data_IF_369679937815
#
_entry.id   IF_369679937815
#
_cell.length_a   1.000
_cell.length_b   1.000
_cell.length_c   1.000
_cell.angle_alpha   90.00
_cell.angle_beta   90.00
_cell.angle_gamma   90.00
#
_symmetry.space_group_name_H-M   'P 1'
#
loop_
_entity.id
_entity.type
_entity.pdbx_description
1 polymer ?
#
# COMPACT_ATOMS: atom_id res chain seq x y z
N UNK A 1 5.41 -11.45 -4.06
CA UNK A 1 4.65 -10.44 -3.67
C UNK A 1 3.64 -10.20 -2.53
N UNK A 2 3.08 -11.05 -2.60
CA UNK A 2 2.26 -11.19 -1.36
C UNK A 2 2.88 -11.49 -0.07
N UNK A 3 3.93 -12.30 -0.24
CA UNK A 3 5.05 -12.01 0.93
C UNK A 3 5.38 -10.88 1.91
N UNK A 4 5.77 -9.79 0.71
CA UNK A 4 6.32 -8.55 0.95
C UNK A 4 4.79 -7.93 1.55
N UNK A 5 4.09 -8.26 1.03
CA UNK A 5 2.96 -6.98 1.43
C UNK A 5 2.69 -7.77 2.77
N UNK A 6 1.95 -8.79 2.86
CA UNK A 6 1.69 -9.23 4.01
C UNK A 6 3.05 -8.98 5.19
N UNK A 7 3.98 -9.30 5.03
CA UNK A 7 5.28 -8.72 6.06
C UNK A 7 5.45 -7.67 5.94
N UNK A 8 4.95 -6.62 5.73
CA UNK A 8 4.83 -4.99 5.93
C UNK A 8 3.56 -4.82 6.62
N UNK A 9 2.32 -5.64 6.18
CA UNK A 9 0.83 -5.17 6.64
C UNK A 9 1.52 -5.98 8.47
N UNK A 10 2.17 -6.75 8.05
CA UNK A 10 2.29 -7.44 9.87
C UNK A 10 2.95 -6.41 10.55
N UNK A 11 3.67 -5.78 10.26
CA UNK A 11 4.36 -4.61 10.58
C UNK A 11 4.01 -3.84 11.20
N UNK A 12 2.82 -3.06 10.51
CA UNK A 12 2.19 -2.16 10.77
C UNK A 12 1.04 -3.16 11.93
N UNK A 13 0.59 -3.66 11.50
CA UNK A 13 -0.22 -4.43 12.44
C UNK A 13 0.31 -4.25 14.07
N UNK A 14 1.37 -5.03 14.33
CA UNK A 14 2.47 -4.80 15.43
C UNK A 14 2.46 -3.63 16.12
N UNK A 15 2.24 -2.19 15.32
CA UNK A 15 2.02 -0.86 16.27
C UNK A 15 0.96 -0.99 16.92
N UNK A 16 0.01 -1.71 16.63
CA UNK A 16 -1.32 -1.40 17.06
C UNK A 16 -2.24 -2.66 17.86
N UNK A 17 -1.27 -4.03 18.15
CA UNK A 17 -1.55 -4.72 18.95
C UNK A 17 -2.12 -4.38 20.14
N UNK A 18 -2.89 -4.74 20.63
CA UNK A 18 -3.75 -4.51 21.63
C UNK A 18 -4.57 -3.14 21.87
N UNK A 19 -4.65 -2.54 20.74
CA UNK A 19 -5.88 -1.45 20.95
C UNK A 19 -7.37 -1.58 20.37
N UNK A 20 -7.29 -2.66 19.71
CA UNK A 20 -8.62 -3.71 20.02
C UNK A 20 -9.01 -4.03 21.39
N UNK A 21 -10.11 -3.26 21.91
CA UNK A 21 -10.26 -4.25 23.76
C UNK A 21 -11.44 -5.38 22.98
N UNK A 22 -12.45 -5.06 21.62
CA UNK A 22 -13.26 -6.31 21.17
C UNK A 22 -13.32 -7.74 21.30
N UNK A 23 -13.98 -8.19 20.76
CA UNK A 23 -14.05 -9.91 20.39
C UNK A 23 -13.70 -9.98 18.85
N UNK A 24 -12.15 -10.37 18.52
CA UNK A 24 -12.25 -11.11 17.35
C UNK A 24 -12.54 -13.13 17.10
N UNK A 25 -13.51 -13.37 16.24
CA UNK A 25 -13.86 -14.24 15.94
C UNK A 25 -13.82 -14.61 14.73
N UNK A 26 -12.83 -15.52 14.27
CA UNK A 26 -12.68 -16.34 13.21
C UNK A 26 -13.62 -17.71 12.80
N UNK A 27 -14.54 -17.54 11.52
CA UNK A 27 -15.28 -18.59 11.25
C UNK A 27 -15.07 -19.13 9.61
N UNK A 28 -15.11 -19.78 8.85
CA UNK A 28 -15.29 -20.46 7.65
C UNK A 28 -16.84 -20.04 7.19
N UNK A 29 -16.90 -19.71 5.91
CA UNK A 29 -18.80 -20.21 5.33
C UNK A 29 -18.44 -20.86 4.29
N UNK A 30 -19.25 -21.68 4.60
CA UNK A 30 -19.08 -22.87 3.17
C UNK A 30 -20.34 -21.88 1.86
N UNK A 31 -19.30 -21.85 0.98
CA UNK A 31 -19.89 -21.61 -0.49
C UNK A 31 -20.37 -22.41 -1.61
N UNK A 32 -20.45 -22.71 -2.63
CA UNK A 32 -21.18 -23.91 -3.55
C UNK A 32 -19.76 -23.90 -3.80
N UNK A 33 -19.83 -25.63 -4.31
CA UNK A 33 -19.04 -26.47 -4.18
C UNK A 33 -17.99 -26.99 -3.16
N UNK A 34 -18.55 -26.69 -2.05
CA UNK A 34 -18.01 -27.13 -0.95
C UNK A 34 -16.44 -26.34 -0.25
N UNK A 35 -16.32 -24.70 -1.36
CA UNK A 35 -15.46 -24.38 -0.89
C UNK A 35 -15.61 -23.61 0.43
N UNK A 36 -14.62 -23.36 1.57
CA UNK A 36 -14.93 -22.44 2.47
C UNK A 36 -13.91 -21.09 2.77
N UNK A 37 -14.76 -20.05 2.89
CA UNK A 37 -14.63 -18.68 2.48
C UNK A 37 -14.04 -18.44 4.15
N UNK A 38 -13.19 -18.07 4.56
CA UNK A 38 -12.54 -17.85 6.39
C UNK A 38 -12.99 -15.97 5.96
N UNK A 39 -13.13 -16.02 7.27
CA UNK A 39 -14.35 -14.19 7.72
C UNK A 39 -13.43 -14.40 8.77
N UNK A 40 -13.53 -13.58 9.55
CA UNK A 40 -13.12 -12.26 10.72
C UNK A 40 -14.11 -11.72 11.38
N UNK A 41 -14.97 -11.49 12.39
CA UNK A 41 -15.85 -11.13 12.94
C UNK A 41 -15.39 -9.92 14.17
N UNK A 42 -15.50 -8.82 13.97
CA UNK A 42 -14.89 -8.32 14.98
C UNK A 42 -16.33 -7.28 15.63
N UNK A 43 -16.33 -7.73 17.26
CA UNK A 43 -17.65 -7.26 17.82
C UNK A 43 -16.78 -6.29 19.22
N UNK A 44 -17.36 -5.19 18.78
CA UNK A 44 -16.46 -3.77 19.88
C UNK A 44 -17.31 -4.23 21.42
N UNK A 45 -16.94 -3.65 22.35
CA UNK A 45 -17.18 -3.86 23.77
C UNK A 45 -18.73 -3.13 24.20
N UNK A 46 -18.71 -2.22 23.05
CA UNK A 46 -20.24 -1.35 23.15
C UNK A 46 -20.59 -1.66 21.97
N UNK A 47 -21.56 -2.64 21.49
CA UNK A 47 -21.99 -2.60 20.34
C UNK A 47 -23.43 -2.36 20.17
N UNK A 48 -23.26 -1.37 19.18
CA UNK A 48 -25.07 -1.15 18.46
C UNK A 48 -24.99 -1.92 17.52
N UNK A 49 -26.06 -2.16 18.06
CA UNK A 49 -27.03 -3.76 16.82
C UNK A 49 -27.87 -3.29 15.38
N UNK A 50 -28.06 -1.73 15.55
CA UNK A 50 -28.36 -0.58 14.46
C UNK A 50 -28.13 -1.04 13.13
N UNK A 51 -26.57 -1.71 13.28
CA UNK A 51 -25.93 -1.60 11.94
C UNK A 51 -25.12 -3.13 11.82
N UNK A 52 -24.39 -3.67 10.70
CA UNK A 52 -23.21 -4.80 10.84
C UNK A 52 -23.03 -4.22 9.29
N UNK A 53 -21.84 -4.44 8.80
CA UNK A 53 -20.88 -4.53 7.91
C UNK A 53 -20.06 -5.08 7.61
N UNK A 54 -19.94 -5.92 5.93
CA UNK A 54 -19.27 -6.99 5.94
C UNK A 54 -18.35 -6.04 4.49
N UNK A 55 -16.90 -6.28 5.18
CA UNK A 55 -15.78 -5.52 4.53
C UNK A 55 -14.72 -6.58 3.73
N UNK A 56 -14.18 -6.10 2.87
CA UNK A 56 -13.50 -6.83 1.72
C UNK A 56 -12.04 -5.93 1.17
N UNK A 57 -10.90 -6.40 1.61
CA UNK A 57 -9.85 -6.10 1.43
C UNK A 57 -9.61 -5.21 0.08
N UNK A 58 -8.63 -4.20 -0.21
CA UNK A 58 -7.85 -4.06 -1.18
C UNK A 58 -6.53 -4.53 -1.49
N UNK A 59 -6.06 -4.36 -2.58
CA UNK A 59 -5.11 -5.35 -2.79
C UNK A 59 -4.72 -5.92 -4.40
N UNK A 60 -5.71 -5.11 -5.20
CA UNK A 60 -5.70 -5.57 -6.67
C UNK A 60 -5.98 -6.73 -6.88
N UNK A 61 -6.82 -7.80 -6.37
CA UNK A 61 -7.29 -8.94 -6.22
C UNK A 61 -6.40 -9.79 -6.17
N UNK A 62 -5.14 -9.41 -5.83
CA UNK A 62 -3.68 -10.55 -6.04
C UNK A 62 -2.90 -10.47 -4.73
N UNK A 63 -3.07 -9.28 -4.10
CA UNK A 63 -2.49 -9.45 -2.55
C UNK A 63 -3.14 -8.89 -1.73
N UNK A 64 -2.33 -8.83 -0.24
CA UNK A 64 -3.40 -8.57 1.18
C UNK A 64 -4.35 -9.65 1.54
N UNK A 65 -5.19 -9.35 2.86
CA UNK A 65 -5.87 -10.68 3.39
C UNK A 65 -6.68 -9.82 4.06
N UNK A 66 -7.53 -10.25 4.94
CA UNK A 66 -7.90 -9.85 5.84
C UNK A 66 -7.45 -9.49 7.24
N UNK A 67 -6.03 -10.00 7.55
CA UNK A 67 -5.11 -10.18 8.42
C UNK A 67 -4.64 -8.77 8.15
N UNK A 68 -4.03 -8.52 7.12
CA UNK A 68 -3.28 -7.26 6.47
C UNK A 68 -4.21 -5.96 6.72
N UNK A 69 -5.12 -6.04 6.81
CA UNK A 69 -6.98 -5.17 7.16
C UNK A 69 -7.06 -5.42 8.77
N UNK A 70 -6.74 -6.38 8.50
CA UNK A 70 -7.72 -6.52 10.56
C UNK A 70 -7.38 -5.14 11.48
N UNK A 71 -5.81 -4.13 11.47
CA UNK A 71 -6.15 -3.01 12.47
C UNK A 71 -6.89 -1.74 12.22
N UNK A 72 -7.14 -1.36 10.83
CA UNK A 72 -7.99 -0.62 9.86
C UNK A 72 -9.37 -0.94 10.34
N UNK A 73 -9.62 -2.46 10.19
CA UNK A 73 -11.12 -2.85 10.41
C UNK A 73 -11.29 -3.11 12.32
N UNK A 74 -10.60 -3.13 12.95
CA UNK A 74 -11.02 -3.00 14.59
C UNK A 74 -11.15 -1.22 14.76
N UNK A 75 -10.06 -0.31 14.42
CA UNK A 75 -10.62 0.76 14.18
C UNK A 75 -11.67 0.98 14.08
N UNK A 76 -12.17 0.96 13.11
CA UNK A 76 -13.54 0.98 12.49
C UNK A 76 -14.76 0.60 13.11
N UNK A 77 -14.79 -0.88 13.72
CA UNK A 77 -15.74 -1.63 14.76
C UNK A 77 -15.54 -0.83 16.30
N UNK A 78 -14.30 -0.27 16.76
CA UNK A 78 -14.59 0.83 18.10
C UNK A 78 -15.15 1.98 17.61
N UNK A 79 -14.64 2.77 16.67
CA UNK A 79 -15.28 3.87 15.96
C UNK A 79 -16.45 4.05 16.35
N UNK A 80 -17.46 3.04 15.19
CA UNK A 80 -18.82 3.33 15.03
C UNK A 80 -19.17 2.33 15.78
N UNK A 81 -18.76 1.75 16.64
CA UNK A 81 -19.51 0.77 18.01
C UNK A 81 -20.32 -0.12 16.60
N UNK A 82 -19.86 -0.59 15.70
CA UNK A 82 -20.64 -1.37 15.00
C UNK A 82 -19.97 -3.01 14.70
N UNK A 83 -20.83 -3.91 14.82
CA UNK A 83 -20.21 -5.17 14.08
C UNK A 83 -19.92 -5.03 12.79
N UNK A 84 -18.57 -5.37 12.43
CA UNK A 84 -17.45 -5.54 11.62
C UNK A 84 -17.25 -7.09 11.48
N UNK A 85 -17.31 -7.47 9.83
CA UNK A 85 -17.11 -8.73 9.00
C UNK A 85 -15.85 -8.86 7.87
N UNK A 86 -14.50 -8.92 8.18
CA UNK A 86 -13.88 -8.86 6.71
C UNK A 86 -14.15 -10.49 6.54
N UNK A 87 -13.84 -9.90 5.17
CA UNK A 87 -13.83 -11.56 4.41
C UNK A 87 -12.75 -11.88 3.87
N UNK A 88 -12.29 -13.14 3.45
CA UNK A 88 -11.10 -13.60 3.01
C UNK A 88 -11.32 -13.96 1.21
N UNK A 89 -11.84 -13.40 0.07
CA UNK A 89 -11.87 -13.70 -0.97
C UNK A 89 -11.10 -14.52 -1.35
N UNK A 90 -11.07 -15.39 -2.64
CA UNK A 90 -10.10 -15.80 -3.52
C UNK A 90 -9.53 -14.86 -4.08
N UNK A 91 -7.58 -15.04 -4.25
CA UNK A 91 -6.94 -14.11 -5.02
C UNK A 91 -7.17 -14.14 -6.56
N UNK A 92 -6.60 -13.98 -7.30
CA UNK A 92 -6.10 -13.85 -8.40
C UNK A 92 -4.19 -13.73 -8.46
N UNK A 93 -3.53 -14.39 -9.31
CA UNK A 93 -4.23 -15.04 -10.65
C UNK A 93 -4.64 -16.66 -10.52
N UNK A 94 -4.49 -17.64 -9.29
CA UNK A 94 -5.29 -18.28 -9.17
C UNK A 94 -6.14 -18.49 -9.28
N UNK A 95 -7.44 -17.63 -8.87
CA UNK A 95 -9.16 -17.27 -9.07
C UNK A 95 -8.96 -16.05 -9.32
N UNK A 96 -9.03 -16.06 -10.99
CA UNK A 96 -9.41 -14.86 -11.49
C UNK A 96 -11.34 -14.95 -11.79
N UNK A 97 -11.19 -13.33 -11.64
CA UNK A 97 -13.09 -12.81 -12.42
C UNK A 97 -13.52 -14.29 -12.72
N UNK A 98 -14.78 -14.72 -12.29
CA UNK A 98 -15.77 -14.08 -11.37
C UNK A 98 -15.53 -14.68 -10.42
N UNK A 99 -14.27 -15.70 -9.86
CA UNK A 99 -14.32 -16.18 -8.49
C UNK A 99 -14.58 -15.23 -7.52
N UNK A 100 -14.02 -14.29 -7.89
CA UNK A 100 -13.44 -13.01 -6.13
C UNK A 100 -14.48 -12.10 -6.13
N UNK A 101 -15.75 -12.24 -7.05
CA UNK A 101 -16.78 -11.80 -7.30
C UNK A 101 -17.87 -12.56 -6.94
N UNK A 102 -18.34 -13.93 -7.19
CA UNK A 102 -19.23 -14.87 -6.78
C UNK A 102 -18.87 -15.35 -5.39
N UNK A 103 -17.45 -15.56 -4.98
CA UNK A 103 -17.13 -15.67 -3.19
C UNK A 103 -17.71 -14.44 -2.48
N UNK A 104 -17.86 -13.00 -2.73
CA UNK A 104 -18.06 -12.51 -2.50
C UNK A 104 -19.51 -12.06 -1.99
N UNK A 105 -20.37 -12.88 -2.82
CA UNK A 105 -22.05 -12.48 -3.14
C UNK A 105 -22.11 -13.99 -2.29
N UNK A 106 -22.01 -15.16 -2.82
CA UNK A 106 -21.89 -16.40 -1.79
C UNK A 106 -22.25 -16.16 -0.13
N UNK A 107 -20.63 -15.95 0.00
CA UNK A 107 -20.62 -15.22 1.89
C UNK A 107 -21.91 -14.09 2.29
N UNK A 108 -22.37 -13.07 1.44
CA UNK A 108 -23.32 -12.06 1.66
C UNK A 108 -24.75 -12.52 1.74
N UNK A 109 -24.90 -13.30 0.83
CA UNK A 109 -26.40 -14.36 0.26
C UNK A 109 -25.89 -15.14 2.08
N UNK A 110 -25.05 -16.39 2.59
CA UNK A 110 -25.08 -16.78 3.95
C UNK A 110 -25.08 -15.63 5.28
N UNK A 111 -24.51 -14.48 5.31
CA UNK A 111 -24.76 -13.78 6.34
C UNK A 111 -26.20 -13.47 6.17
N UNK A 112 -26.38 -12.83 4.99
CA UNK A 112 -28.57 -12.53 5.04
C UNK A 112 -28.99 -13.20 5.49
N UNK A 113 -28.92 -14.73 5.14
CA UNK A 113 -29.82 -15.43 5.81
C UNK A 113 -29.72 -16.00 7.57
N UNK A 114 -28.66 -15.91 7.14
CA UNK A 114 -28.31 -16.01 8.89
C UNK A 114 -27.82 -14.54 9.64
N UNK A 115 -28.31 -13.94 9.91
CA UNK A 115 -27.48 -12.28 9.96
C UNK A 115 -27.66 -12.29 11.66
N UNK A 116 -28.66 -12.74 12.04
CA UNK A 116 -28.15 -13.56 13.42
C UNK A 116 -27.02 -14.16 13.94
N UNK A 117 -26.30 -15.05 13.91
CA UNK A 117 -25.87 -15.65 14.10
C UNK A 117 -24.16 -15.21 13.98
N UNK A 118 -24.34 -13.61 13.69
CA UNK A 118 -23.62 -13.05 13.14
C UNK A 118 -23.32 -11.69 14.51
N UNK A 119 -24.63 -11.71 15.63
CA UNK A 119 -24.75 -10.89 16.46
C UNK A 119 -25.87 -9.12 15.57
N UNK A 120 -26.31 -9.79 14.57
CA UNK A 120 -27.44 -8.97 14.13
C UNK A 120 -28.80 -9.18 14.80
N UNK A 121 -29.49 -8.26 14.63
CA UNK A 121 -31.19 -8.01 15.03
C UNK A 121 -32.19 -8.39 14.02
N UNK A 122 -33.22 -8.44 13.69
CA UNK A 122 -34.03 -8.32 12.92
C UNK A 122 -33.89 -6.35 12.21
N UNK A 123 -33.92 -6.17 12.84
CA UNK A 123 -33.93 -4.26 12.22
C UNK A 123 -32.96 -4.26 12.08
N UNK A 124 -31.65 -5.08 12.23
CA UNK A 124 -30.50 -4.38 11.26
C UNK A 124 -29.94 -4.40 10.39
N UNK A 125 -29.21 -2.78 10.07
CA UNK A 125 -29.14 -2.57 8.57
C UNK A 125 -27.79 -3.17 8.22
N UNK A 126 -28.03 -3.65 6.93
CA UNK A 126 -26.20 -4.51 6.54
C UNK A 126 -26.15 -3.65 5.40
N UNK A 127 -24.60 -3.15 5.72
CA UNK A 127 -23.95 -2.53 4.90
C UNK A 127 -22.51 -3.00 4.26
N UNK A 128 -22.46 -3.53 3.14
CA UNK A 128 -21.05 -3.81 2.79
C UNK A 128 -20.18 -2.29 2.33
N UNK A 129 -19.01 -2.76 2.62
CA UNK A 129 -17.17 -1.78 2.76
C UNK A 129 -16.10 -2.54 1.79
N UNK A 130 -15.53 -1.60 1.25
CA UNK A 130 -14.49 -2.00 0.77
C UNK A 130 -13.44 -0.77 0.65
N UNK A 131 -11.76 -1.68 0.36
CA UNK A 131 -10.95 0.03 -0.26
C UNK A 131 -10.23 -1.00 -2.13
N UNK A 132 -9.68 0.39 -2.70
CA UNK A 132 -9.52 0.34 -3.99
C UNK A 132 -10.02 -1.39 -4.68
N UNK A 133 -9.72 -2.34 -4.58
CA UNK A 133 -10.29 -3.51 -5.40
C UNK A 133 -11.36 -4.28 -4.75
N UNK A 134 -11.06 -4.19 -3.41
CA UNK A 134 -12.25 -4.46 -2.39
C UNK A 134 -13.82 -3.66 -2.54
N UNK A 135 -13.15 -2.13 -2.72
CA UNK A 135 -14.39 -1.26 -3.17
C UNK A 135 -15.19 -1.80 -4.17
N UNK A 136 -15.38 -1.96 -5.22
CA UNK A 136 -15.46 -2.86 -6.41
C UNK A 136 -16.07 -3.74 -5.99
N UNK A 137 -15.53 -4.58 -5.41
CA UNK A 137 -16.21 -5.91 -5.00
C UNK A 137 -17.56 -5.70 -4.79
N UNK A 138 -17.85 -4.93 -3.18
CA UNK A 138 -18.47 -4.10 -2.31
C UNK A 138 -19.59 -3.80 -3.61
N UNK A 139 -19.09 -2.84 -4.66
CA UNK A 139 -20.17 -1.83 -4.98
C UNK A 139 -20.67 -2.99 -6.05
N UNK A 140 -20.23 -4.02 -6.98
CA UNK A 140 -20.68 -4.69 -7.88
C UNK A 140 -21.66 -5.71 -7.24
N UNK A 141 -21.67 -6.10 -5.58
CA UNK A 141 -22.32 -6.97 -4.93
C UNK A 141 -23.60 -6.20 -4.74
N UNK A 142 -24.11 -4.83 -4.65
CA UNK A 142 -24.84 -4.32 -4.76
C UNK A 142 -25.77 -4.42 -5.62
N UNK A 143 -24.91 -4.50 -7.04
CA UNK A 143 -25.94 -4.58 -8.49
C UNK A 143 -26.76 -6.44 -8.20
N UNK A 144 -26.10 -7.16 -7.80
CA UNK A 144 -26.24 -8.21 -7.68
C UNK A 144 -27.46 -8.81 -6.82
N UNK A 145 -27.00 -8.43 -5.66
CA UNK A 145 -27.88 -8.73 -4.21
C UNK A 145 -28.35 -7.65 -3.80
N UNK A 146 -29.72 -8.02 -3.27
CA UNK A 146 -30.70 -6.99 -3.11
C UNK A 146 -30.61 -6.95 -1.69
N UNK A 147 -31.63 -5.97 -0.34
CA UNK A 147 -31.18 -6.21 0.81
C UNK A 147 -30.41 -5.85 1.49
N UNK A 148 -29.35 -4.99 1.00
CA UNK A 148 -27.89 -4.28 1.31
C UNK A 148 -28.59 -2.92 1.51
N UNK A 149 -28.50 -2.79 2.76
CA UNK A 149 -29.17 -0.63 3.28
C UNK A 149 -27.86 0.21 3.04
N UNK A 150 -26.21 0.26 2.73
CA UNK A 150 -25.72 0.79 2.88
C UNK A 150 -24.56 0.63 2.12
N UNK A 151 -23.44 1.04 1.19
CA UNK A 151 -22.12 1.16 0.87
C UNK A 151 -21.14 2.17 1.28
N UNK A 152 -19.83 1.36 1.72
CA UNK A 152 -19.00 2.19 1.90
C UNK A 152 -17.47 2.46 0.70
N UNK A 153 -17.03 3.19 0.20
CA UNK A 153 -16.17 2.80 -0.88
C UNK A 153 -15.48 3.44 -0.69
N UNK A 154 -14.25 3.56 -0.68
CA UNK A 154 -12.64 3.61 -0.03
C UNK A 154 -11.96 3.63 -1.52
N UNK A 155 -11.85 4.83 -2.24
CA UNK A 155 -11.05 4.98 -3.41
C UNK A 155 -10.74 3.72 -4.27
N UNK A 156 -12.08 3.24 -4.67
CA UNK A 156 -12.66 2.47 -5.79
C UNK A 156 -12.03 2.04 -6.89
N UNK A 157 -11.55 1.20 -7.63
CA UNK A 157 -11.76 1.43 -8.81
C UNK A 157 -12.88 0.63 -9.67
N UNK A 158 -13.88 1.92 -10.54
CA UNK A 158 -14.99 1.13 -11.01
C UNK A 158 -15.01 0.94 -12.49
N UNK A 159 -13.61 1.32 -13.17
CA UNK A 159 -14.24 1.36 -14.75
C UNK A 159 -12.48 0.82 -15.03
N UNK A 160 -12.34 -0.03 -16.09
CA UNK A 160 -11.17 -0.36 -16.89
C UNK A 160 -11.61 0.29 -18.56
N UNK A 161 -12.13 1.22 -18.78
CA UNK A 161 -11.59 1.52 -20.32
C UNK A 161 -11.47 3.24 -19.93
N UNK A 162 -12.52 3.80 -19.04
CA UNK A 162 -12.12 5.37 -19.47
C UNK A 162 -10.29 5.94 -18.50
N UNK A 163 -9.90 6.15 -19.64
CA UNK A 163 -8.13 7.24 -18.77
C UNK A 163 -8.91 8.58 -18.09
N UNK A 164 -9.78 8.35 -16.89
CA UNK A 164 -10.37 9.64 -16.06
C UNK A 164 -8.82 10.90 -16.09
N UNK A 165 -9.02 12.05 -16.01
CA UNK A 165 -8.10 13.11 -15.98
C UNK A 165 -7.03 12.69 -14.79
N UNK A 166 -7.53 12.02 -13.43
CA UNK A 166 -6.89 11.50 -12.32
C UNK A 166 -5.37 10.75 -12.69
N UNK A 167 -6.09 10.04 -13.78
CA UNK A 167 -5.18 8.60 -14.09
C UNK A 167 -4.23 9.28 -14.64
N UNK A 168 -3.89 10.47 -15.47
CA UNK A 168 -3.14 11.27 -16.53
C UNK A 168 -2.73 12.13 -15.17
N UNK A 169 -2.82 12.63 -14.68
CA UNK A 169 -2.90 13.64 -13.69
C UNK A 169 -1.20 13.09 -13.22
N UNK A 170 -1.71 11.75 -12.05
CA UNK A 170 -1.18 11.06 -11.42
C UNK A 170 -0.16 9.72 -12.00
N UNK A 171 0.05 9.66 -12.65
CA UNK A 171 0.48 8.64 -14.07
C UNK A 171 2.24 9.43 -13.79
N UNK A 172 2.04 9.93 -13.61
CA UNK A 172 4.00 10.91 -13.22
C UNK A 172 4.49 10.86 -11.70
N UNK A 173 3.42 10.78 -10.78
CA UNK A 173 4.11 10.54 -9.82
C UNK A 173 4.32 9.62 -8.98
N UNK A 174 5.80 9.26 -8.69
CA UNK A 174 6.35 8.38 -8.13
C UNK A 174 5.82 7.49 -6.71
N UNK A 175 5.11 8.13 -5.91
CA UNK A 175 4.69 7.92 -4.79
C UNK A 175 2.85 7.72 -4.83
N UNK A 176 2.46 7.57 -6.13
CA UNK A 176 1.02 7.00 -6.29
C UNK A 176 1.03 5.56 -6.56
N UNK A 177 -0.20 4.93 -7.10
CA UNK A 177 0.12 3.66 -7.42
C UNK A 177 0.02 4.20 -8.98
N UNK A 178 1.47 3.50 -9.55
CA UNK A 178 1.53 3.74 -11.35
C UNK A 178 0.45 3.18 -11.69
N UNK A 179 0.48 3.46 -12.95
CA UNK A 179 -1.08 3.02 -14.26
C UNK A 179 -0.65 1.29 -14.87
N UNK A 180 0.82 1.34 -14.59
CA UNK A 180 1.30 -0.31 -15.44
C UNK A 180 1.47 -0.89 -14.35
N UNK A 181 1.36 -0.46 -12.84
CA UNK A 181 1.17 -1.60 -11.75
C UNK A 181 -0.57 -1.90 -11.58
N UNK A 182 -1.42 -0.89 -12.01
CA UNK A 182 -2.57 -1.37 -12.21
C UNK A 182 -3.02 -1.76 -13.08
N UNK A 183 -2.38 -1.93 -14.26
CA UNK A 183 -3.03 -2.75 -15.80
C UNK A 183 -1.97 -4.02 -15.22
N UNK A 184 -0.68 -4.35 -14.41
CA UNK A 184 -0.32 -5.66 -13.66
C UNK A 184 -1.85 -6.02 -12.60
N UNK A 185 -1.97 -5.64 -12.29
CA UNK A 185 -3.37 -6.10 -10.91
C UNK A 185 -4.61 -6.20 -11.90
N UNK A 186 -5.07 -5.61 -12.92
CA UNK A 186 -6.02 -6.08 -14.27
C UNK A 186 -5.70 -7.67 -14.56
N UNK A 187 -4.62 -7.49 -15.22
CA UNK A 187 -4.09 -8.88 -15.92
C UNK A 187 -3.69 -9.74 -15.34
N UNK A 188 -3.79 -9.79 -14.10
CA UNK A 188 -3.67 -11.08 -12.87
C UNK A 188 -5.98 -10.85 -12.73
N UNK A 189 -6.31 -10.26 -12.31
CA UNK A 189 -7.57 -10.27 -12.08
C UNK A 189 -8.67 -10.97 -13.40
N UNK A 190 -8.58 -10.52 -14.27
CA UNK A 190 -9.33 -10.96 -15.43
C UNK A 190 -9.09 -12.05 -16.32
N UNK A 191 -9.43 -12.47 -16.74
CA UNK A 191 -9.68 -14.17 -17.36
C UNK A 191 -9.00 -13.70 -18.52
N UNK A 192 -9.61 -12.61 -19.37
CA UNK A 192 -8.89 -12.06 -20.83
C UNK A 192 -9.81 -10.68 -20.33
N UNK A 193 -9.53 -9.87 -22.10
CA UNK A 193 -9.71 -8.50 -21.95
C UNK A 193 -11.30 -8.24 -22.31
N UNK A 194 -12.02 -9.52 -22.89
CA UNK A 194 -13.27 -9.57 -23.03
C UNK A 194 -14.28 -8.96 -21.84
N UNK A 195 -13.65 -9.64 -20.36
CA UNK A 195 -14.17 -9.93 -18.80
C UNK A 195 -14.18 -7.85 -18.59
N UNK A 196 -13.27 -6.91 -19.14
CA UNK A 196 -13.83 -5.70 -19.15
C UNK A 196 -15.24 -5.28 -19.29
N UNK A 197 -15.68 -5.86 -20.52
CA UNK A 197 -17.19 -5.57 -20.63
C UNK A 197 -18.37 -5.85 -19.58
N UNK A 198 -17.89 -6.76 -18.96
CA UNK A 198 -18.87 -7.60 -18.31
C UNK A 198 -18.90 -5.87 -16.74
N UNK A 199 -20.63 -5.93 -16.50
CA UNK A 199 -20.92 -5.05 -15.66
C UNK A 199 -20.81 -5.09 -14.09
N UNK A 200 -20.06 -6.37 -14.10
CA UNK A 200 -19.74 -6.08 -12.70
C UNK A 200 -18.29 -6.57 -12.56
N UNK A 201 -17.60 -6.21 -13.77
CA UNK A 201 -15.79 -5.42 -13.69
C UNK A 201 -16.06 -3.80 -13.63
N UNK A 202 -16.56 -3.23 -14.81
CA UNK A 202 -16.95 -1.89 -15.11
C UNK A 202 -18.07 -1.65 -14.77
N UNK A 203 -18.52 -1.77 -13.56
CA UNK A 203 -19.95 -1.28 -13.22
C UNK A 203 -20.53 0.04 -13.21
N UNK A 204 -19.73 1.19 -14.24
CA UNK A 204 -20.05 1.80 -14.49
C UNK A 204 -20.73 1.92 -15.69
N UNK A 205 -20.36 0.68 -16.91
CA UNK A 205 -21.36 0.12 -18.07
C UNK A 205 -23.07 -0.52 -17.02
N UNK A 206 -23.14 -0.47 -16.13
CA UNK A 206 -24.87 -0.73 -15.88
C UNK A 206 -25.67 0.32 -16.06
N UNK A 207 -27.29 -0.39 -17.03
CA UNK A 207 -27.88 0.50 -17.44
C UNK A 207 -28.72 1.14 -16.18
N UNK A 208 -28.65 0.39 -15.18
CA UNK A 208 -29.70 0.91 -14.01
C UNK A 208 -28.72 1.61 -12.68
N UNK A 209 -28.99 2.28 -12.02
CA UNK A 209 -28.43 2.54 -10.61
C UNK A 209 -29.51 2.96 -9.71
N UNK A 210 -31.30 2.55 -10.01
CA UNK A 210 -32.25 2.63 -9.44
C UNK A 210 -32.42 1.90 -8.46
N UNK A 211 -32.42 2.50 -7.04
CA UNK A 211 -32.48 1.63 -5.91
C UNK A 211 -31.14 0.78 -5.26
N UNK A 212 -30.04 1.19 -5.75
CA UNK A 212 -29.04 0.98 -4.99
C UNK A 212 -28.99 1.28 -3.33
N UNK A 213 -28.04 0.63 -2.52
CA UNK A 213 -28.00 1.61 -1.47
C UNK A 213 -27.54 2.75 -1.14
N UNK A 214 -27.81 3.33 0.17
CA UNK A 214 -26.91 5.01 0.30
C UNK A 214 -25.66 4.64 0.02
N UNK A 215 -24.65 5.62 -0.77
CA UNK A 215 -23.41 5.39 -0.26
C UNK A 215 -22.45 6.64 0.06
N UNK A 216 -21.53 6.07 1.14
CA UNK A 216 -20.00 6.78 1.89
C UNK A 216 -19.08 6.35 0.52
N UNK A 217 -18.93 7.92 -0.03
CA UNK A 217 -17.30 7.71 -0.78
C UNK A 217 -16.17 8.21 -0.17
N UNK A 218 -15.27 7.45 0.15
CA UNK A 218 -13.61 8.52 0.84
C UNK A 218 -12.90 8.20 -0.19
N UNK A 219 -12.27 9.04 -0.45
CA UNK A 219 -11.65 9.53 -1.66
C UNK A 219 -10.10 10.28 -1.09
N UNK A 220 -9.33 9.68 -1.63
CA UNK A 220 -7.41 10.22 -1.56
C UNK A 220 -7.26 11.34 -3.00
N UNK A 221 -6.96 12.32 -2.43
CA UNK A 221 -6.95 13.44 -3.30
C UNK A 221 -5.91 13.24 -4.28
N UNK A 222 -5.03 12.30 -3.69
CA UNK A 222 -3.55 12.50 -4.53
C UNK A 222 -3.54 10.29 -5.32
N UNK A 223 -4.13 10.37 -6.17
CA UNK A 223 -4.81 9.05 -6.88
C UNK A 223 -5.65 9.18 -7.44
N UNK A 224 -4.85 8.11 -9.14
CA UNK A 224 -5.15 7.71 -10.38
C UNK A 224 -6.77 7.41 -10.55
N UNK A 225 -7.40 6.66 -9.05
CA UNK A 225 -8.46 6.32 -8.93
C UNK A 225 -9.95 6.93 -8.51
N UNK A 226 -8.81 8.69 -8.43
CA UNK A 226 -9.96 10.10 -7.55
C UNK A 226 -11.28 9.76 -8.30
N UNK A 227 -11.37 9.88 -9.44
CA UNK A 227 -12.24 10.61 -10.36
C UNK A 227 -12.62 9.11 -11.10
N UNK A 228 -13.01 7.91 -10.75
CA UNK A 228 -13.66 6.60 -10.34
C UNK A 228 -14.77 6.80 -9.74
N UNK A 229 -14.34 7.23 -8.41
CA UNK A 229 -15.42 7.68 -7.41
C UNK A 229 -16.68 8.61 -7.77
N UNK A 230 -15.70 9.74 -8.22
CA UNK A 230 -16.29 11.00 -8.91
C UNK A 230 -17.69 10.30 -9.88
N UNK A 231 -17.28 9.71 -11.05
CA UNK A 231 -18.24 9.66 -11.63
C UNK A 231 -19.26 8.58 -11.46
N UNK A 232 -18.85 7.61 -10.46
CA UNK A 232 -19.76 6.41 -9.91
C UNK A 232 -20.54 7.18 -9.17
N UNK A 233 -20.11 8.20 -8.05
CA UNK A 233 -21.04 8.82 -7.31
C UNK A 233 -22.16 9.92 -8.21
N UNK A 234 -22.00 10.43 -9.24
CA UNK A 234 -22.55 11.38 -10.14
C UNK A 234 -23.77 10.40 -10.74
N UNK A 235 -23.20 9.14 -11.30
CA UNK A 235 -24.48 8.13 -11.73
C UNK A 235 -25.51 7.40 -10.54
N UNK A 236 -25.09 7.76 -9.38
CA UNK A 236 -25.47 7.49 -8.38
C UNK A 236 -26.65 8.09 -7.76
N UNK A 237 -26.36 9.58 -7.98
CA UNK A 237 -26.87 10.98 -7.84
C UNK A 237 -27.85 11.16 -8.44
N UNK A 238 -27.30 10.98 -10.10
CA UNK A 238 -28.69 10.94 -11.20
C UNK A 238 -30.01 9.87 -11.07
N UNK A 239 -29.42 8.55 -10.51
CA UNK A 239 -30.54 8.21 -10.28
C UNK A 239 -31.64 7.86 -8.99
N UNK A 240 -31.11 9.01 -8.53
CA UNK A 240 -32.21 9.41 -6.87
C UNK A 240 -31.73 8.65 -5.44
N UNK A 241 -30.16 8.02 -5.89
CA UNK A 241 -29.59 7.26 -4.76
C UNK A 241 -28.88 8.25 -3.85
N UNK A 242 -29.26 8.21 -2.92
CA UNK A 242 -28.15 9.32 -1.61
C UNK A 242 -26.82 8.81 -1.43
N UNK A 243 -25.96 9.81 -1.64
CA UNK A 243 -24.78 9.90 -1.36
C UNK A 243 -23.53 10.68 -0.85
N UNK A 244 -22.65 10.41 -0.05
CA UNK A 244 -22.02 11.31 0.41
C UNK A 244 -20.43 11.49 -0.14
N UNK A 245 -19.48 11.75 -0.29
CA UNK A 245 -18.44 12.00 -1.02
C UNK A 245 -17.33 12.75 0.20
N UNK A 246 -16.04 12.06 0.61
CA UNK A 246 -15.07 12.59 1.70
C UNK A 246 -14.06 12.77 0.89
N UNK A 247 -13.36 13.58 0.60
CA UNK A 247 -12.04 13.31 -0.17
C UNK A 247 -11.34 13.53 1.47
N UNK A 248 -10.40 13.03 1.59
CA UNK A 248 -9.13 13.21 2.13
C UNK A 248 -7.88 13.85 1.49
N UNK A 249 -8.00 14.85 1.83
CA UNK A 249 -6.57 15.90 1.70
C UNK A 249 -5.27 15.50 1.65
N UNK A 250 -4.48 15.62 1.09
CA UNK A 250 -2.73 15.48 1.50
C UNK A 250 -2.72 14.27 1.65
N UNK A 251 -3.66 12.73 0.87
CA UNK A 251 -3.07 11.52 1.11
C UNK A 251 -2.89 10.73 -0.47
N UNK A 252 -2.33 9.25 -0.39
CA UNK A 252 -2.26 8.85 -1.72
C UNK A 252 -3.07 7.43 -1.28
N UNK A 253 -3.46 6.53 -2.45
CA UNK A 253 -4.01 5.75 -2.56
C UNK A 253 -4.30 4.54 -1.44
N UNK A 254 -3.17 4.10 -1.11
CA UNK A 254 -3.15 2.74 0.11
C UNK A 254 -3.29 3.70 1.35
N UNK A 255 -3.79 5.28 1.62
CA UNK A 255 -3.60 4.93 2.93
C UNK A 255 -4.94 5.00 3.99
N UNK A 256 -5.67 4.36 3.58
CA UNK A 256 -6.92 3.29 4.21
C UNK A 256 -6.10 2.27 5.22
N UNK A 257 -5.38 1.69 4.26
CA UNK A 257 -4.91 0.29 4.79
C UNK A 257 -3.22 0.36 6.00
N UNK A 258 -2.74 1.74 5.49
CA UNK A 258 -1.42 1.98 6.30
C UNK A 258 -2.24 3.41 7.17
N UNK A 259 -2.62 3.23 8.26
CA UNK A 259 -3.06 4.42 9.21
C UNK A 259 -1.83 4.94 10.01
N UNK A 260 -1.90 6.10 9.51
CA UNK A 260 -0.91 7.00 10.43
C UNK A 260 -0.62 8.43 9.91
N UNK A 261 0.32 9.33 10.47
CA UNK A 261 0.71 10.45 10.34
C UNK A 261 1.70 10.53 9.17
N UNK A 262 2.58 9.44 9.17
CA UNK A 262 3.83 9.42 8.27
C UNK A 262 3.68 9.07 6.82
N UNK A 263 2.47 8.63 6.57
CA UNK A 263 1.62 8.43 5.09
C UNK A 263 0.97 9.76 4.40
N UNK A 264 0.99 10.74 5.64
CA UNK A 264 0.00 12.00 5.24
C UNK A 264 1.46 13.17 4.89
N UNK A 265 2.09 13.06 5.77
CA UNK A 265 3.13 14.13 6.32
C UNK A 265 4.35 14.16 4.76
N UNK A 266 4.32 12.77 4.41
CA UNK A 266 5.70 12.99 3.30
C UNK A 266 4.98 12.91 2.12
N UNK A 267 3.61 12.14 1.23
CA UNK A 267 3.02 12.94 0.31
C UNK A 267 2.79 14.35 0.10
N UNK A 268 2.01 14.75 1.18
CA UNK A 268 1.66 16.39 0.99
C UNK A 268 3.41 17.17 0.75
N UNK A 269 3.96 17.16 1.74
CA UNK A 269 5.26 17.84 1.73
C UNK A 269 5.86 17.67 0.03
N UNK A 270 6.30 16.32 -0.74
CA UNK A 270 6.39 15.86 -1.71
C UNK A 270 6.03 16.87 -3.01
N UNK A 271 4.64 16.37 -3.01
CA UNK A 271 3.88 17.21 -4.15
C UNK A 271 3.70 18.53 -4.11
N UNK A 272 3.42 19.52 -3.02
CA UNK A 272 3.47 21.12 -2.68
C UNK A 272 4.96 21.19 -3.23
N UNK A 273 6.09 20.58 -3.16
CA UNK A 273 7.30 20.79 -3.56
C UNK A 273 8.00 20.22 -4.35
N UNK A 274 7.09 19.65 -5.46
CA UNK A 274 7.87 19.56 -6.53
C UNK A 274 6.95 18.52 -7.63
N UNK A 275 6.77 19.57 -8.31
CA UNK A 275 5.48 19.13 -9.65
C UNK A 275 6.41 18.06 -10.28
N UNK A 276 5.29 17.48 -11.20
CA UNK A 276 5.98 16.82 -12.17
C UNK A 276 6.75 17.24 -13.35
N UNK A 277 7.74 15.98 -13.34
CA UNK A 277 8.74 17.18 -14.43
C UNK A 277 7.96 17.16 -15.96
N UNK A 278 8.43 18.53 -16.68
CA UNK A 278 7.83 18.71 -18.30
C UNK A 278 8.39 17.41 -19.26
N UNK A 279 9.55 17.15 -19.05
CA UNK A 279 10.17 15.62 -19.82
C UNK A 279 10.98 14.83 -18.84
N UNK A 280 10.68 13.59 -19.36
CA UNK A 280 11.20 11.87 -18.84
C UNK A 280 12.40 12.03 -19.66
N UNK A 281 13.82 12.33 -19.17
CA UNK A 281 15.21 11.71 -19.30
C UNK A 281 15.05 10.59 -18.00
N UNK A 282 16.01 9.67 -18.14
CA UNK A 282 16.57 9.23 -17.41
C UNK A 282 17.43 9.78 -15.79
N UNK A 283 18.19 10.98 -16.48
CA UNK A 283 19.27 11.55 -16.09
C UNK A 283 17.96 13.01 -14.68
N UNK A 284 17.28 13.54 -15.94
CA UNK A 284 16.41 14.26 -15.21
C UNK A 284 15.13 13.18 -13.88
N UNK A 285 15.03 12.25 -14.01
CA UNK A 285 14.44 11.51 -12.98
C UNK A 285 15.73 11.15 -11.73
N UNK A 286 16.80 10.92 -11.57
CA UNK A 286 17.71 10.70 -10.82
C UNK A 286 17.86 12.50 -10.33
N UNK A 287 18.32 13.34 -11.10
CA UNK A 287 18.50 14.38 -10.50
C UNK A 287 17.33 14.83 -9.48
N UNK A 288 16.21 14.68 -10.10
CA UNK A 288 15.04 15.12 -9.17
C UNK A 288 14.68 14.22 -7.99
N UNK A 289 14.85 12.59 -7.94
CA UNK A 289 14.94 11.84 -6.96
C UNK A 289 15.87 12.10 -6.19
N UNK A 290 17.24 12.82 -6.19
CA UNK A 290 17.80 13.44 -5.29
C UNK A 290 17.11 14.74 -4.63
N UNK A 291 16.51 15.64 -5.85
CA UNK A 291 16.11 17.19 -4.61
C UNK A 291 14.95 16.47 -4.44
N UNK A 292 14.38 15.86 -4.61
CA UNK A 292 12.72 15.35 -3.63
C UNK A 292 13.38 14.63 -2.45
N UNK A 293 14.31 13.68 -2.30
CA UNK A 293 14.84 13.42 -1.06
C UNK A 293 16.09 14.13 -0.44
N UNK A 294 16.74 15.31 -0.87
CA UNK A 294 17.91 16.27 -0.06
C UNK A 294 16.86 16.91 0.71
N UNK A 295 15.64 17.57 -0.01
CA UNK A 295 14.74 18.57 1.11
C UNK A 295 13.52 17.93 1.81
N UNK A 296 13.79 16.08 1.38
CA UNK A 296 12.82 15.51 2.52
C UNK A 296 13.66 15.33 3.57
N UNK A 297 15.08 15.17 3.31
CA UNK A 297 16.56 15.06 4.14
C UNK A 297 16.41 16.12 5.22
N UNK A 298 16.61 17.37 4.25
CA UNK A 298 16.04 18.80 5.25
C UNK A 298 15.18 18.67 6.11
N UNK A 299 14.24 18.63 5.96
CA UNK A 299 12.51 18.51 7.29
C UNK A 299 13.39 17.52 8.24
N UNK A 300 13.88 16.23 7.73
CA UNK A 300 13.89 15.36 8.62
C UNK A 300 15.33 14.92 9.11
N UNK A 301 16.53 15.26 8.56
CA UNK A 301 17.79 15.22 9.19
C UNK A 301 18.21 15.95 10.21
N UNK A 302 17.19 16.48 11.26
CA UNK A 302 17.33 16.89 12.39
C UNK A 302 17.51 15.96 13.68
N UNK A 303 17.36 14.41 13.58
CA UNK A 303 17.38 13.28 14.06
C UNK A 303 18.69 12.47 14.36
N UNK A 304 19.90 12.89 13.50
CA UNK A 304 20.98 12.15 13.30
C UNK A 304 21.92 12.88 14.41
N UNK A 305 21.89 12.47 15.07
CA UNK A 305 23.53 12.89 16.09
C UNK A 305 24.71 12.62 16.38
N UNK A 306 24.60 11.86 15.12
CA UNK A 306 26.38 11.14 14.44
C UNK A 306 26.99 12.30 13.84
N UNK A 307 28.21 11.60 13.07
CA UNK A 307 29.02 12.02 12.00
C UNK A 307 28.67 11.55 10.65
N UNK A 308 28.47 11.91 9.93
CA UNK A 308 28.56 11.30 8.68
C UNK A 308 30.23 11.82 7.38
N UNK A 309 30.74 10.93 6.85
CA UNK A 309 32.05 11.33 6.44
C UNK A 309 31.78 10.70 4.89
N UNK A 310 32.09 11.60 3.56
CA UNK A 310 31.88 11.07 2.62
C UNK A 310 33.50 10.63 2.26
N UNK A 311 33.24 9.55 2.22
CA UNK A 311 34.85 8.88 1.15
C UNK A 311 34.72 8.52 0.04
N UNK A 312 35.55 8.10 -0.62
CA UNK A 312 35.69 7.66 -1.90
C UNK A 312 37.17 6.40 -1.87
N UNK A 313 36.11 5.41 -2.77
CA UNK A 313 37.36 3.99 -2.62
C UNK A 313 37.55 3.42 -4.03
N UNK A 314 38.52 3.53 -3.81
CA UNK A 314 39.35 3.28 -5.83
C UNK A 314 39.84 1.98 -6.08
N UNK A 315 38.82 1.07 -6.75
CA UNK A 315 38.52 -0.12 -7.28
C UNK A 315 39.20 -0.63 -8.70
N UNK A 316 39.79 1.17 -9.67
CA UNK A 316 40.75 0.43 -10.62
C UNK A 316 41.62 2.29 -10.84
N UNK A 317 42.47 2.25 -11.77
CA UNK A 317 43.05 3.01 -11.76
C UNK A 317 42.64 4.17 -11.83
N UNK A 318 41.21 4.44 -12.95
CA UNK A 318 40.54 5.28 -13.33
C UNK A 318 39.19 5.37 -12.34
N UNK A 319 38.76 4.39 -11.50
CA UNK A 319 37.70 4.01 -10.90
C UNK A 319 37.52 4.26 -9.42
N UNK A 320 36.62 5.37 -9.26
CA UNK A 320 36.69 5.89 -7.62
C UNK A 320 34.83 5.65 -7.51
N UNK A 321 34.84 4.63 -6.59
CA UNK A 321 32.94 4.70 -6.08
C UNK A 321 32.63 5.54 -4.87
N UNK A 322 32.34 6.67 -4.54
CA UNK A 322 31.85 6.99 -3.66
C UNK A 322 31.34 6.35 -2.79
N UNK A 323 31.36 6.70 -1.15
CA UNK A 323 30.17 6.00 -0.25
C UNK A 323 30.53 6.89 1.16
N UNK A 324 29.29 6.83 1.92
CA UNK A 324 29.37 8.00 3.13
C UNK A 324 29.62 6.83 4.00
N UNK A 325 29.95 7.28 5.16
CA UNK A 325 30.35 6.40 6.67
C UNK A 325 29.55 7.49 7.54
N UNK A 326 28.36 6.77 8.43
CA UNK A 326 27.29 7.14 8.99
C UNK A 326 27.85 6.39 10.64
N UNK A 327 28.78 7.59 11.62
CA UNK A 327 29.20 7.15 12.78
C UNK A 327 28.25 7.68 13.88
N UNK A 328 27.01 6.87 14.59
CA UNK A 328 26.33 7.69 15.23
C UNK A 328 27.01 8.23 16.72
N UNK A 329 26.79 8.80 17.81
CA UNK A 329 27.63 9.61 18.85
C UNK A 329 27.34 8.86 19.70
N UNK A 330 26.24 7.68 19.95
CA UNK A 330 26.89 6.42 20.86
C UNK A 330 27.15 5.13 20.48
N UNK A 331 28.01 5.14 19.15
CA UNK A 331 27.94 3.99 18.26
C UNK A 331 28.67 2.63 19.55
N UNK A 332 28.34 1.98 19.16
CA UNK A 332 29.19 0.35 19.47
C UNK A 332 29.80 -0.01 18.18
N UNK A 333 31.36 -0.53 18.14
CA UNK A 333 32.42 -0.80 17.11
C UNK A 333 32.25 -2.41 17.33
N UNK A 334 31.03 -2.79 17.70
CA UNK A 334 31.03 -4.50 17.86
C UNK A 334 30.35 -4.45 16.52
N UNK A 335 29.47 -3.94 15.79
CA UNK A 335 28.93 -4.09 14.57
C UNK A 335 28.97 -2.92 13.82
N UNK A 336 28.83 -3.35 12.18
CA UNK A 336 29.40 -2.54 11.00
C UNK A 336 28.23 -2.74 9.87
N UNK A 337 27.64 -2.60 9.46
CA UNK A 337 26.68 -1.98 8.47
C UNK A 337 27.04 -2.14 7.10
N UNK A 338 27.61 -2.92 5.40
CA UNK A 338 27.69 -1.75 4.20
C UNK A 338 26.38 -2.02 3.60
N UNK A 339 25.71 -0.69 3.47
CA UNK A 339 24.59 -0.55 2.59
C UNK A 339 24.25 0.07 0.94
N UNK A 340 23.95 -1.16 0.48
CA UNK A 340 23.57 -0.51 -1.11
C UNK A 340 22.09 -0.29 -1.19
N UNK A 341 21.78 1.29 -2.18
CA UNK A 341 20.74 2.07 -2.14
C UNK A 341 20.26 0.96 -3.68
N UNK A 342 18.76 1.16 -3.12
CA UNK A 342 18.20 0.66 -4.10
C UNK A 342 17.52 1.17 -5.64
N UNK A 343 16.97 1.28 -6.18
CA UNK A 343 16.41 1.84 -7.29
C UNK A 343 16.70 1.30 -8.66
N UNK A 344 16.64 -0.18 -8.26
CA UNK A 344 16.57 -1.05 -9.85
C UNK A 344 18.22 -1.19 -10.45
N UNK A 345 19.17 -0.43 -9.89
CA UNK A 345 20.55 0.09 -10.35
C UNK A 345 20.43 1.06 -11.69
N UNK A 346 19.07 2.27 -11.14
CA UNK A 346 19.46 3.02 -12.42
C UNK A 346 18.57 4.27 -12.25
N UNK A 347 18.22 4.08 -11.13
CA UNK A 347 17.42 5.42 -10.55
C UNK A 347 18.32 6.31 -9.24
N UNK A 348 18.19 5.80 -7.91
CA UNK A 348 18.59 6.04 -7.19
C UNK A 348 20.32 6.02 -6.47
N UNK A 349 20.49 6.89 -5.47
CA UNK A 349 21.70 6.61 -4.99
C UNK A 349 21.91 7.13 -2.79
N UNK A 350 22.96 7.35 -2.76
CA UNK A 350 23.20 7.06 -1.44
C UNK A 350 22.37 8.52 -1.06
N UNK A 351 22.51 9.68 -1.67
CA UNK A 351 21.66 10.60 -0.81
C UNK A 351 20.25 10.36 -0.25
N UNK A 352 19.56 9.34 -2.15
CA UNK A 352 18.39 9.18 -1.55
C UNK A 352 17.74 8.20 -0.24
N UNK A 353 18.60 7.43 -0.07
CA UNK A 353 18.47 6.47 0.81
C UNK A 353 19.50 7.34 2.68
N UNK A 354 19.83 8.29 2.64
CA UNK A 354 20.65 8.76 3.80
C UNK A 354 19.67 9.06 4.76
N UNK A 355 18.61 9.32 4.95
CA UNK A 355 17.81 9.40 6.57
C UNK A 355 17.21 8.39 6.87
N UNK A 356 16.65 7.16 6.32
CA UNK A 356 16.78 5.89 6.27
C UNK A 356 18.16 5.13 7.08
N UNK A 357 19.05 5.41 6.13
CA UNK A 357 20.37 4.73 7.06
C UNK A 357 21.23 5.47 8.37
N UNK A 358 20.80 6.86 8.14
CA UNK A 358 20.90 7.91 9.85
C UNK A 358 20.21 7.06 10.43
N UNK A 359 18.92 6.93 10.17
CA UNK A 359 18.20 6.31 11.74
C UNK A 359 18.19 5.00 11.21
N UNK A 360 18.50 3.99 10.75
CA UNK A 360 19.08 2.81 11.54
C UNK A 360 20.27 2.90 12.11
N UNK A 361 21.71 3.76 11.47
CA UNK A 361 23.12 3.87 12.61
C UNK A 361 22.43 4.40 13.52
N UNK A 362 21.38 5.12 13.77
CA UNK A 362 21.18 5.60 15.43
C UNK A 362 20.62 4.42 16.14
N UNK A 363 19.67 3.68 15.64
CA UNK A 363 18.81 2.42 16.73
C UNK A 363 19.59 1.56 16.67
N UNK A 364 20.92 1.02 15.99
CA UNK A 364 21.35 0.00 16.00
C UNK A 364 22.54 0.32 17.00
N UNK A 365 23.44 1.59 16.82
CA UNK A 365 24.06 2.30 17.18
C UNK A 365 25.49 1.45 16.76
N UNK A 366 25.42 1.54 15.31
CA UNK A 366 26.52 0.64 14.40
C UNK A 366 26.96 1.73 13.69
N UNK A 367 28.32 1.30 12.95
CA UNK A 367 28.72 2.07 11.82
C UNK A 367 28.07 1.71 10.48
N UNK A 368 27.41 2.23 10.02
CA UNK A 368 26.98 2.14 8.58
C UNK A 368 27.60 3.00 7.23
N UNK A 369 27.57 1.85 6.14
CA UNK A 369 28.76 2.62 5.38
C UNK A 369 27.70 2.52 3.73
N UNK A 370 26.78 3.40 3.19
CA UNK A 370 26.52 3.55 2.63
C UNK A 370 27.38 3.67 1.12
N UNK A 371 27.20 2.58 0.53
CA UNK A 371 28.42 2.39 -1.16
C UNK A 371 26.80 2.67 -2.32
N UNK A 372 27.55 3.95 -3.29
CA UNK A 372 27.44 4.37 -4.53
C UNK A 372 28.05 3.16 -5.52
N UNK A 373 27.54 3.00 -6.24
CA UNK A 373 27.68 1.96 -7.69
C UNK A 373 27.26 2.24 -9.26
N UNK A 374 28.49 2.34 -9.89
CA UNK A 374 27.59 3.15 -11.05
C UNK A 374 26.47 2.20 -11.57
N UNK A 375 25.71 3.34 -12.83
CA UNK A 375 24.09 2.91 -12.68
C UNK A 375 24.14 2.50 -14.66
N UNK A 376 22.92 1.71 -14.27
CA UNK A 376 22.55 1.59 -15.71
C UNK A 376 21.64 2.32 -16.23
N UNK A 377 21.57 2.81 -17.34
CA UNK A 377 21.99 2.09 -18.92
C UNK A 377 23.37 2.02 -18.94
N UNK A 378 24.09 3.67 -18.57
CA UNK A 378 25.49 3.55 -19.21
C UNK A 378 26.40 2.63 -18.81
N UNK A 379 26.09 1.99 -17.59
CA UNK A 379 26.81 0.93 -16.85
C UNK A 379 25.96 -0.22 -16.69
N UNK A 380 26.02 -1.33 -17.65
CA UNK A 380 25.10 -2.41 -17.25
C UNK A 380 25.62 -3.38 -16.36
N UNK A 381 24.88 -4.49 -16.38
CA UNK A 381 25.41 -5.58 -15.72
C UNK A 381 26.58 -6.84 -16.18
N UNK A 382 27.43 -6.89 -15.58
CA UNK A 382 27.55 -7.15 -14.09
C UNK A 382 28.29 -5.52 -13.60
N UNK A 383 28.37 -4.73 -14.15
CA UNK A 383 29.22 -3.71 -13.50
C UNK A 383 28.73 -3.12 -12.29
N UNK A 384 27.49 -2.63 -12.09
CA UNK A 384 26.83 -2.35 -10.45
C UNK A 384 27.36 -3.46 -9.47
N UNK A 385 27.42 -4.88 -10.02
CA UNK A 385 27.45 -6.07 -9.04
C UNK A 385 29.25 -5.83 -8.42
N UNK A 386 30.28 -5.77 -9.97
CA UNK A 386 31.31 -5.83 -8.97
C UNK A 386 32.20 -4.21 -8.49
N UNK A 387 31.52 -3.69 -8.76
CA UNK A 387 31.64 -2.15 -8.15
C UNK A 387 31.13 -2.97 -6.43
N UNK A 388 30.06 -3.21 -6.49
CA UNK A 388 30.00 -3.70 -5.04
C UNK A 388 30.45 -4.55 -4.20
N UNK A 389 30.91 -5.60 -5.38
CA UNK A 389 31.87 -6.57 -4.37
C UNK A 389 33.24 -6.27 -3.96
N UNK A 390 33.90 -5.15 -5.08
CA UNK A 390 34.95 -4.49 -4.58
C UNK A 390 35.34 -4.09 -3.62
N UNK A 391 34.35 -2.88 -3.30
CA UNK A 391 34.08 -1.87 -2.29
C UNK A 391 33.77 -2.68 -1.35
N UNK A 392 33.19 -3.87 -1.01
CA UNK A 392 32.94 -4.55 -0.02
C UNK A 392 34.24 -5.07 0.22
N UNK A 393 35.07 -5.79 -0.37
CA UNK A 393 36.35 -6.12 -0.33
C UNK A 393 37.10 -5.45 0.62
N UNK A 394 37.18 -4.17 0.18
CA UNK A 394 38.25 -3.52 0.39
C UNK A 394 37.66 -2.66 1.77
N UNK A 395 36.53 -2.59 1.97
CA UNK A 395 35.78 -1.94 3.58
C UNK A 395 36.45 -3.69 4.75
N UNK A 396 36.08 -4.78 3.67
CA UNK A 396 36.44 -5.76 4.90
C UNK A 396 37.78 -5.77 5.09
N UNK A 397 38.79 -5.67 4.14
CA UNK A 397 40.10 -5.75 4.44
C UNK A 397 40.35 -4.67 5.38
N UNK A 398 39.93 -3.69 5.52
CA UNK A 398 40.63 -2.60 5.92
C UNK A 398 39.10 -1.90 7.30
N UNK A 399 38.25 -2.21 7.54
CA UNK A 399 37.35 -2.10 8.11
C UNK A 399 37.51 -1.11 9.71
N UNK A 400 38.69 -1.07 10.17
CA UNK A 400 39.43 -0.09 11.04
C UNK A 400 39.32 1.28 10.78
N UNK A 401 39.56 1.70 9.30
CA UNK A 401 39.95 2.74 8.92
C UNK A 401 38.11 3.51 8.14
N UNK A 402 37.26 2.46 8.90
CA UNK A 402 35.50 3.13 8.67
C UNK A 402 35.78 3.41 9.99
N UNK A 403 35.86 3.19 10.58
CA UNK A 403 35.55 2.92 12.32
C UNK A 403 34.57 1.87 12.94
N UNK A 404 35.01 0.49 12.88
CA UNK A 404 35.29 -0.91 13.27
C UNK A 404 36.38 -0.59 13.78
N UNK A 405 36.30 -1.89 15.08
CA UNK A 405 37.46 -2.36 15.86
C UNK A 405 37.74 -4.13 15.35
N UNK A 406 38.62 -4.17 15.36
CA UNK A 406 39.57 -5.66 14.75
C UNK A 406 38.11 -6.84 15.01
N UNK A 407 37.58 -6.98 16.22
CA UNK A 407 36.37 -7.88 15.96
C UNK A 407 34.77 -7.47 15.76
N UNK A 408 34.74 -6.33 15.18
CA UNK A 408 33.68 -6.10 14.21
C UNK A 408 32.82 -6.48 13.54
N UNK A 409 31.46 -7.83 14.16
CA UNK A 409 30.69 -8.21 12.97
C UNK A 409 30.53 -7.63 11.98
N UNK A 410 30.37 -7.89 10.51
CA UNK A 410 30.05 -6.87 9.16
C UNK A 410 29.08 -7.40 8.62
N UNK A 411 27.74 -7.21 8.63
CA UNK A 411 26.43 -7.20 7.30
C UNK A 411 26.85 -6.63 6.05
N UNK A 412 26.10 -7.39 5.79
CA UNK A 412 25.62 -6.36 4.09
C UNK A 412 23.85 -6.33 3.68
N UNK A 413 23.32 -5.29 3.63
CA UNK A 413 22.33 -4.81 3.78
C UNK A 413 21.60 -4.51 2.24
#
# INVERSE_FOLDING_TARGET
MRDRAEALHKKINEKFIGTFKGIEEEKNIKINNNTEISITIYTPIHVNKDKLVIFFHGGGWTVNSRKTHQTIVNMLADATKTIWISVEYRLAPEHKFPIWHDDACEVIQQILANKTSYGADENTKIGVAGDSAGALIAASICHTIKNLDFQILVSGQFDFFHKFPSRQEFNKHIFVIPIDVLDWFTSNALRNEDDKNDSRVSILLNKSFNSLPTCLFIVAELDPLRDDSYNYQELLEKAGVKTKLVLIKGVIHPFFSNPGDEARTYATFILENFPAPKTFTLGGMRERSENVHEKVNEKFIGTFKGIEEERKIKIDENIEIPITVYTPADVTKDKMVIFFHGGGWTLASRKTHQTIVNMLADATKSVWISVEYRLAPEHKYPIWLDDGCEVTRQILANKTAYGADENTKIGVA
#
